data_IF_389690092079
#
_entry.id   IF_389690092079
#
_cell.length_a   1.000
_cell.length_b   1.000
_cell.length_c   1.000
_cell.angle_alpha   90.00
_cell.angle_beta   90.00
_cell.angle_gamma   90.00
#
_symmetry.space_group_name_H-M   'P 1'
#
loop_
_entity.id
_entity.type
_entity.pdbx_description
1 polymer ?
#
# COMPACT_ATOMS: atom_id res chain seq x y z
N UNK A 1 -6.37 -11.78 -17.33
CA UNK A 1 -6.23 -10.32 -17.17
C UNK A 1 -5.59 -9.89 -15.85
N UNK A 2 -4.61 -9.01 -16.06
CA UNK A 2 -3.23 -9.15 -15.18
C UNK A 2 -4.02 -8.09 -13.85
N UNK A 3 -4.53 -8.54 -12.31
CA UNK A 3 -5.07 -7.76 -11.80
C UNK A 3 -3.98 -6.75 -10.89
N UNK A 4 -4.05 -5.50 -10.84
CA UNK A 4 -3.79 -4.35 -10.32
C UNK A 4 -3.94 -3.99 -8.78
N UNK A 5 -2.57 -4.45 -8.34
CA UNK A 5 -2.69 -5.03 -6.88
C UNK A 5 -1.69 -3.89 -6.36
N UNK A 6 -3.10 -3.28 -5.09
CA UNK A 6 -2.57 -1.47 -4.52
C UNK A 6 -2.33 -2.05 -3.48
N UNK A 7 -1.01 -1.56 -2.62
CA UNK A 7 -0.53 -1.53 -1.33
C UNK A 7 -1.13 -0.65 0.10
N UNK A 8 -1.78 -0.43 0.69
CA UNK A 8 -1.69 0.29 1.83
C UNK A 8 -1.07 -0.08 3.10
N UNK A 9 -0.40 1.06 3.62
CA UNK A 9 0.86 1.13 4.53
C UNK A 9 -0.08 0.73 5.92
N UNK A 10 0.67 -0.07 6.74
CA UNK A 10 0.01 -0.46 8.16
C UNK A 10 -0.85 0.58 9.00
N UNK A 11 -0.09 1.62 9.21
CA UNK A 11 -0.26 2.74 10.25
C UNK A 11 -1.78 3.63 9.22
N UNK A 12 -2.35 3.18 8.37
CA UNK A 12 -3.85 3.30 8.15
C UNK A 12 -4.95 2.90 8.56
N UNK A 13 -4.50 1.42 9.71
CA UNK A 13 -4.83 0.26 10.11
C UNK A 13 -4.62 0.84 12.09
N UNK A 14 -5.98 0.49 12.97
CA UNK A 14 -5.94 0.56 14.09
C UNK A 14 -5.53 -0.41 14.33
N UNK A 15 -4.89 -1.21 15.87
CA UNK A 15 -4.72 -2.68 16.34
C UNK A 15 -6.02 -3.14 16.27
N UNK A 16 -7.85 -3.20 16.18
CA UNK A 16 -8.48 -3.07 15.91
C UNK A 16 -8.83 -3.81 14.23
N UNK A 17 -8.16 -2.78 13.75
CA UNK A 17 -8.16 -2.96 12.03
C UNK A 17 -9.49 -2.12 11.27
N UNK A 18 -9.41 -0.96 12.16
CA UNK A 18 -10.63 0.79 11.68
C UNK A 18 -9.56 1.23 10.77
N UNK A 19 -9.94 2.00 9.99
CA UNK A 19 -9.43 2.95 9.46
C UNK A 19 -8.85 4.15 10.73
N UNK A 20 -7.89 4.49 10.58
CA UNK A 20 -6.63 5.62 11.61
C UNK A 20 -7.14 6.88 11.36
N UNK A 21 -7.35 7.09 9.65
CA UNK A 21 -8.14 8.50 9.32
C UNK A 21 -9.36 7.86 9.16
N UNK A 22 -10.06 9.14 8.92
CA UNK A 22 -11.41 8.86 8.27
C UNK A 22 -11.69 8.12 6.85
N UNK A 23 -13.03 8.72 6.43
CA UNK A 23 -13.09 7.56 5.21
C UNK A 23 -12.47 8.45 3.70
N UNK A 24 -11.36 7.69 3.33
CA UNK A 24 -10.36 8.04 2.49
C UNK A 24 -10.83 7.79 1.42
N UNK A 25 -12.64 7.05 0.81
CA UNK A 25 -12.73 6.63 -0.32
C UNK A 25 -12.53 5.46 -0.64
N UNK A 26 -11.71 4.65 0.09
CA UNK A 26 -11.57 2.89 -0.17
C UNK A 26 -12.25 2.27 -0.96
N UNK A 27 -13.89 2.66 -0.63
CA UNK A 27 -14.87 1.56 -1.34
C UNK A 27 -15.19 2.08 -3.05
N UNK A 28 -14.17 3.34 -3.19
CA UNK A 28 -14.60 3.89 -4.44
C UNK A 28 -13.20 2.55 -5.48
N UNK A 29 -12.36 2.60 -4.76
CA UNK A 29 -11.09 1.68 -5.32
C UNK A 29 -11.14 0.06 -5.43
N UNK A 30 -12.32 -0.51 -4.48
CA UNK A 30 -12.82 -1.81 -4.60
C UNK A 30 -13.70 -2.18 -5.26
N UNK A 31 -14.31 -1.29 -5.40
CA UNK A 31 -15.58 -0.89 -6.65
C UNK A 31 -14.92 -1.15 -7.89
N UNK A 32 -13.76 -1.18 -8.39
CA UNK A 32 -12.65 -0.89 -9.59
C UNK A 32 -12.77 -2.21 -10.27
N UNK A 33 -13.24 -2.68 -11.23
CA UNK A 33 -13.23 -4.07 -11.73
C UNK A 33 -11.30 -4.32 -12.11
N UNK A 34 -10.79 -5.29 -11.55
CA UNK A 34 -9.55 -5.57 -11.80
C UNK A 34 -8.67 -4.96 -10.94
N UNK A 35 -9.13 -4.30 -10.02
CA UNK A 35 -8.25 -4.03 -8.71
C UNK A 35 -8.35 -4.85 -7.81
N UNK A 36 -6.93 -5.24 -6.99
CA UNK A 36 -7.32 -5.86 -5.54
C UNK A 36 -6.28 -4.98 -4.89
N UNK A 37 -6.72 -4.93 -3.46
CA UNK A 37 -6.48 -4.11 -2.28
C UNK A 37 -6.38 -4.82 -0.70
N UNK A 38 -5.32 -4.56 -0.72
CA UNK A 38 -4.55 -5.35 1.02
C UNK A 38 -3.68 -4.44 1.28
N UNK A 39 -3.44 -4.12 2.80
CA UNK A 39 -2.96 -4.02 4.29
C UNK A 39 -1.30 -4.43 4.18
N UNK A 40 -0.47 -3.61 3.81
CA UNK A 40 1.28 -4.46 4.78
C UNK A 40 0.71 -5.23 6.22
N UNK A 41 0.96 -6.06 6.13
CA UNK A 41 1.08 -6.83 7.41
C UNK A 41 1.81 -6.42 8.89
N UNK A 42 2.71 -5.36 8.57
CA UNK A 42 3.24 -4.64 9.68
C UNK A 42 3.29 -3.18 9.30
N UNK A 43 3.50 -2.07 10.13
CA UNK A 43 4.23 -0.71 9.94
C UNK A 43 5.84 -1.04 10.35
N UNK A 44 6.51 -0.38 8.93
CA UNK A 44 7.93 -0.21 9.29
C UNK A 44 8.32 1.32 9.15
N UNK A 45 8.78 1.83 9.97
CA UNK A 45 9.15 3.62 9.61
C UNK A 45 9.79 3.87 8.75
N UNK A 46 10.90 2.79 8.03
CA UNK A 46 11.09 2.84 6.33
C UNK A 46 10.65 1.75 5.65
N UNK A 47 10.31 1.75 4.49
CA UNK A 47 9.11 0.63 3.87
C UNK A 47 10.32 -0.12 3.63
N UNK A 48 10.39 -1.50 3.88
CA UNK A 48 11.16 -2.92 3.13
C UNK A 48 10.84 -2.86 1.79
N UNK A 49 12.02 -3.10 0.82
CA UNK A 49 11.82 -3.52 -0.69
C UNK A 49 10.64 -4.99 -0.68
N UNK A 50 10.66 -5.79 0.68
CA UNK A 50 9.72 -7.10 0.41
C UNK A 50 8.42 -6.90 0.48
N UNK A 51 7.96 -5.24 1.76
CA UNK A 51 6.78 -4.92 1.76
C UNK A 51 5.88 -4.48 0.45
N UNK A 52 6.45 -3.84 -0.43
CA UNK A 52 6.33 -3.26 -1.77
C UNK A 52 6.26 -4.21 -3.00
N UNK A 53 6.69 -5.93 -2.67
CA UNK A 53 6.78 -6.59 -3.48
C UNK A 53 5.62 -7.13 -3.98
N UNK A 54 5.66 -7.05 -5.66
CA UNK A 54 4.20 -7.52 -5.86
C UNK A 54 2.70 -6.54 -6.22
N UNK A 55 3.27 -5.59 -5.78
CA UNK A 55 1.99 -4.34 -5.85
C UNK A 55 2.64 -3.55 -6.84
N UNK A 56 1.63 -3.03 -7.56
CA UNK A 56 1.41 -2.01 -8.42
C UNK A 56 1.81 -0.35 -8.05
N UNK A 57 1.35 -0.55 -7.61
CA UNK A 57 1.34 0.81 -6.15
C UNK A 57 0.78 0.92 -4.72
N UNK A 58 1.37 1.54 -3.75
CA UNK A 58 1.28 1.77 -3.00
C UNK A 58 0.49 3.05 -2.30
N UNK A 59 -0.71 2.94 -1.42
CA UNK A 59 -0.95 4.13 -0.82
C UNK A 59 -0.55 4.11 0.69
N UNK A 60 0.08 5.06 0.87
CA UNK A 60 0.83 5.80 2.49
C UNK A 60 0.62 6.83 2.91
N UNK A 61 0.42 6.51 4.20
CA UNK A 61 0.46 7.26 5.40
C UNK A 61 1.60 7.73 5.89
N UNK A 62 2.66 7.69 7.01
CA UNK A 62 3.32 7.97 7.43
C UNK A 62 5.16 7.53 7.13
N UNK A 63 4.93 6.42 6.67
CA UNK A 63 6.26 5.52 6.40
C UNK A 63 7.54 6.30 5.67
N UNK A 64 8.68 6.24 5.88
CA UNK A 64 9.88 6.88 4.84
C UNK A 64 9.83 5.93 3.18
N UNK A 65 9.94 6.38 2.15
CA UNK A 65 10.67 5.32 1.10
C UNK A 65 11.78 5.96 0.68
N UNK A 66 12.99 5.41 0.66
CA UNK A 66 14.27 5.42 0.13
C UNK A 66 14.61 5.08 -1.27
N UNK A 67 15.68 4.62 -1.52
CA UNK A 67 16.60 4.65 -3.02
C UNK A 67 16.20 2.93 -2.44
N UNK A 68 16.73 2.86 -1.40
CA UNK A 68 16.70 0.99 -0.99
C UNK A 68 15.70 0.81 -0.96
N UNK A 69 14.16 1.18 -0.33
CA UNK A 69 13.18 0.65 -0.35
C UNK A 69 12.65 0.04 -2.04
N UNK A 70 13.53 1.08 -2.84
CA UNK A 70 13.06 0.70 -4.40
C UNK A 70 13.89 -0.46 -4.93
N UNK A 71 15.23 -0.60 -4.61
CA UNK A 71 16.35 -1.47 -5.09
C UNK A 71 15.81 -2.54 -5.51
N UNK A 72 14.79 -3.15 -5.12
CA UNK A 72 14.31 -4.62 -5.13
C UNK A 72 13.00 -4.97 -6.02
N UNK A 73 12.61 -4.00 -6.11
CA UNK A 73 11.09 -4.40 -6.87
C UNK A 73 10.70 -3.77 -8.14
N UNK A 74 10.38 -4.83 -9.16
CA UNK A 74 9.87 -4.47 -10.33
C UNK A 74 8.50 -3.58 -10.36
N UNK A 75 8.19 -2.22 -9.87
CA UNK A 75 7.07 -1.81 -9.66
C UNK A 75 7.20 -0.65 -10.80
N UNK A 76 5.90 -0.31 -10.94
CA UNK A 76 5.44 0.68 -11.98
C UNK A 76 4.73 1.59 -10.81
N UNK A 77 5.91 2.68 -9.87
CA UNK A 77 5.02 3.15 -8.93
C UNK A 77 4.41 4.50 -9.08
N UNK A 78 3.35 4.97 -8.65
CA UNK A 78 3.47 6.22 -8.54
C UNK A 78 2.54 6.12 -6.83
N UNK A 79 3.07 7.28 -5.88
CA UNK A 79 2.90 7.90 -4.85
C UNK A 79 1.92 9.02 -4.48
N UNK A 80 1.04 8.64 -3.95
CA UNK A 80 -0.51 9.79 -3.41
C UNK A 80 -0.52 9.72 -1.98
#
# INVERSE_FOLDING_TARGET
MNTFRVGLTRDLLTSSGELTIGDIGLEALRKVPGVAIDFFPEYLPEVAPEQIAGYDAVISLAPKYTRETLAGADMKLSVL
#
